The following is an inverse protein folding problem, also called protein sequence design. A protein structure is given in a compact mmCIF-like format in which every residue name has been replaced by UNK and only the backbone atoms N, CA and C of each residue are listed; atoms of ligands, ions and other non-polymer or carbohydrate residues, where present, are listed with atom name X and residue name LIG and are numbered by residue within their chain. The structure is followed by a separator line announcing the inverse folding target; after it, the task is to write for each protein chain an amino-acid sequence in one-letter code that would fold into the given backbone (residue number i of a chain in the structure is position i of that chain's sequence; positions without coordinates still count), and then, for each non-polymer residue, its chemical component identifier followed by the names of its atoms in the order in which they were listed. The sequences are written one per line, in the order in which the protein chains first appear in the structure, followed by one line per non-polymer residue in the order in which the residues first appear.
data_IF_069469370639
#
_entry.id   IF_069469370639
#
_cell.length_a   1.000
_cell.length_b   1.000
_cell.length_c   1.000
_cell.angle_alpha   90.00
_cell.angle_beta   90.00
_cell.angle_gamma   90.00
#
_symmetry.space_group_name_H-M   'P 1'
#
loop_
_entity.id
_entity.type
_entity.pdbx_description
1 polymer ?
#
# COMPACT_ATOMS: atom_id res chain seq x y z
N UNK A 1 84.16 24.15 -4.90
CA UNK A 1 82.60 25.01 -4.95
C UNK A 1 81.73 23.49 -4.61
N UNK A 2 81.44 22.60 -3.71
CA UNK A 2 80.90 23.19 -2.88
C UNK A 2 79.72 23.48 -3.17
N UNK A 3 78.48 22.55 -2.79
CA UNK A 3 77.25 22.32 -2.85
C UNK A 3 76.40 23.12 -2.01
N UNK A 4 75.36 23.72 -2.21
CA UNK A 4 74.45 24.45 -0.72
C UNK A 4 72.80 23.90 -0.85
N UNK A 5 72.26 23.52 -0.14
CA UNK A 5 71.45 22.41 0.49
C UNK A 5 70.41 23.08 0.27
N UNK A 6 69.21 21.37 -0.33
CA UNK A 6 67.91 21.60 0.03
C UNK A 6 67.24 22.05 0.72
N UNK A 7 66.48 23.19 1.10
CA UNK A 7 65.33 23.23 2.39
C UNK A 7 64.01 23.08 2.25
N UNK A 8 63.57 22.09 2.85
CA UNK A 8 62.48 21.61 3.12
C UNK A 8 61.64 22.58 3.16
N UNK A 9 60.72 22.17 2.62
CA UNK A 9 58.92 22.05 3.17
C UNK A 9 57.53 22.39 2.62
N UNK A 10 56.83 21.22 2.81
CA UNK A 10 55.61 21.35 2.84
C UNK A 10 54.30 22.20 2.42
N UNK A 11 54.35 21.87 1.03
CA UNK A 11 52.67 21.99 0.65
C UNK A 11 51.72 21.00 0.85
N UNK A 12 51.12 21.40 1.93
CA UNK A 12 49.49 21.49 2.41
C UNK A 12 49.15 19.73 1.46
N UNK A 13 49.05 19.04 2.15
CA UNK A 13 47.19 18.46 2.23
C UNK A 13 46.26 18.82 2.33
N UNK A 14 46.21 19.40 1.55
CA UNK A 14 44.50 20.20 1.00
C UNK A 14 43.63 19.01 1.43
N UNK A 15 43.71 19.23 2.58
CA UNK A 15 41.56 18.10 2.89
C UNK A 15 40.87 19.02 2.16
N UNK A 16 40.03 18.37 1.08
CA UNK A 16 39.19 18.50 0.70
C UNK A 16 37.99 19.06 1.53
N UNK A 17 37.22 20.17 1.99
CA UNK A 17 36.19 20.46 2.99
C UNK A 17 34.73 20.13 2.15
N UNK A 18 35.09 19.23 1.05
CA UNK A 18 33.41 18.67 0.26
C UNK A 18 33.34 16.96 -0.05
N UNK A 19 34.39 16.40 0.91
CA UNK A 19 34.36 14.91 1.26
C UNK A 19 33.34 14.85 2.37
N UNK A 20 32.23 15.44 2.13
CA UNK A 20 30.78 14.61 2.74
C UNK A 20 30.84 13.22 2.86
N UNK A 21 30.69 12.82 3.96
CA UNK A 21 30.71 11.21 4.35
C UNK A 21 29.06 10.81 3.40
N UNK A 22 29.00 10.39 2.34
CA UNK A 22 28.17 9.97 1.68
C UNK A 22 26.62 9.70 2.66
N UNK A 23 26.11 11.13 2.43
CA UNK A 23 24.75 11.20 3.37
C UNK A 23 24.34 9.87 3.25
N UNK A 24 23.66 9.35 4.65
CA UNK A 24 22.26 8.79 4.83
C UNK A 24 21.41 9.80 4.33
N UNK A 25 21.22 9.60 3.11
CA UNK A 25 20.12 9.96 2.33
C UNK A 25 18.78 9.29 2.81
N UNK A 26 17.79 9.57 3.98
CA UNK A 26 16.95 9.19 4.78
C UNK A 26 16.79 8.07 4.16
N UNK A 27 15.88 6.54 4.82
CA UNK A 27 16.11 5.99 4.07
C UNK A 27 14.52 6.43 3.62
N UNK A 28 13.84 7.12 4.03
CA UNK A 28 12.12 7.50 4.03
C UNK A 28 12.22 8.16 2.62
N UNK A 29 13.10 8.63 1.82
CA UNK A 29 12.93 9.73 0.46
C UNK A 29 13.51 8.85 -0.55
N UNK A 30 13.85 7.62 -0.34
CA UNK A 30 13.67 6.68 -1.52
C UNK A 30 12.34 6.21 -1.93
N UNK A 31 11.36 6.02 -1.01
CA UNK A 31 10.36 5.27 -1.74
C UNK A 31 9.39 6.58 -2.10
N UNK A 32 9.52 7.95 -1.97
CA UNK A 32 9.13 9.32 -2.40
C UNK A 32 9.59 9.45 -3.99
N UNK A 33 10.93 8.76 -4.17
CA UNK A 33 11.43 9.00 -5.38
C UNK A 33 11.05 8.13 -6.06
N UNK A 34 10.78 7.00 -5.90
CA UNK A 34 10.15 6.07 -6.96
C UNK A 34 9.16 6.25 -7.45
N UNK A 35 8.18 6.87 -6.25
CA UNK A 35 6.75 7.12 -6.52
C UNK A 35 6.73 8.51 -7.40
N UNK A 36 7.80 9.59 -7.81
CA UNK A 36 8.02 11.19 -8.09
C UNK A 36 8.23 10.45 -9.38
N UNK A 37 9.47 9.41 -9.77
CA UNK A 37 9.76 8.96 -10.62
C UNK A 37 8.96 7.99 -11.46
N UNK A 38 7.64 7.74 -10.96
CA UNK A 38 6.47 7.01 -11.21
C UNK A 38 5.48 7.74 -11.53
N UNK A 39 5.38 9.34 -11.32
CA UNK A 39 4.41 10.14 -11.11
C UNK A 39 3.25 9.68 -11.64
N UNK A 40 3.37 9.73 -13.41
CA UNK A 40 1.91 9.14 -14.31
C UNK A 40 1.53 7.89 -13.97
N UNK A 41 2.01 7.00 -13.73
CA UNK A 41 1.73 5.74 -13.50
C UNK A 41 1.14 5.50 -12.10
N UNK A 42 1.35 6.35 -11.25
CA UNK A 42 0.99 6.15 -10.01
C UNK A 42 -0.53 6.97 -9.73
N UNK A 43 -0.36 7.95 -10.29
CA UNK A 43 -1.69 8.58 -10.67
C UNK A 43 -3.04 8.06 -11.92
N UNK A 44 -2.37 7.10 -12.36
CA UNK A 44 -3.44 6.07 -13.61
C UNK A 44 -4.00 5.15 -11.93
N UNK A 45 -3.11 4.50 -11.52
CA UNK A 45 -3.49 3.54 -10.62
C UNK A 45 -4.26 4.27 -9.34
N UNK A 46 -4.12 5.75 -8.99
CA UNK A 46 -4.74 6.58 -8.03
C UNK A 46 -6.30 6.46 -8.73
N UNK A 47 -6.54 7.14 -9.75
CA UNK A 47 -7.77 7.38 -10.38
C UNK A 47 -8.35 6.02 -10.50
N UNK A 48 -7.83 5.16 -11.38
CA UNK A 48 -8.11 3.55 -11.42
C UNK A 48 -8.40 2.68 -10.14
N UNK A 49 -7.78 3.19 -9.20
CA UNK A 49 -8.47 2.42 -7.94
C UNK A 49 -9.30 2.86 -7.24
N UNK A 50 -9.32 4.38 -7.22
CA UNK A 50 -11.07 5.02 -6.35
C UNK A 50 -11.88 4.86 -7.47
N UNK A 51 -11.67 5.30 -9.05
CA UNK A 51 -13.03 4.85 -9.99
C UNK A 51 -13.36 3.78 -9.69
N UNK A 52 -12.98 2.50 -9.64
CA UNK A 52 -13.59 0.94 -9.84
C UNK A 52 -14.18 0.94 -8.59
N UNK A 53 -13.56 1.71 -7.16
CA UNK A 53 -14.42 1.36 -6.05
C UNK A 53 -15.81 2.02 -6.02
N UNK A 54 -15.44 3.25 -6.32
CA UNK A 54 -16.88 4.12 -6.73
C UNK A 54 -17.79 3.18 -7.37
N UNK A 55 -17.68 3.13 -9.18
CA UNK A 55 -18.42 2.40 -9.52
C UNK A 55 -18.73 0.92 -9.05
N UNK A 56 -18.13 0.12 -8.27
CA UNK A 56 -18.66 -0.85 -7.63
C UNK A 56 -19.70 -0.26 -6.18
N UNK A 57 -19.64 0.86 -5.65
CA UNK A 57 -20.16 1.32 -4.80
C UNK A 57 -21.90 1.39 -5.38
N UNK A 58 -21.59 2.26 -6.66
CA UNK A 58 -22.24 2.71 -7.13
C UNK A 58 -23.82 1.60 -8.15
N UNK A 59 -23.03 0.33 -8.02
CA UNK A 59 -23.39 -1.04 -8.47
C UNK A 59 -24.39 -1.46 -7.73
N UNK A 60 -23.64 -1.98 -6.07
CA UNK A 60 -24.13 -2.57 -4.44
C UNK A 60 -25.47 -1.54 -4.72
N UNK A 61 -25.55 -0.24 -4.71
CA UNK A 61 -26.64 1.06 -4.93
C UNK A 61 -27.55 0.84 -5.61
N UNK A 62 -27.41 0.26 -6.50
CA UNK A 62 -28.42 0.38 -7.67
C UNK A 62 -28.99 -1.20 -7.50
N UNK A 63 -28.24 -2.21 -7.34
CA UNK A 63 -28.42 -3.82 -7.40
C UNK A 63 -28.03 -4.06 -6.11
N UNK A 64 -29.19 -4.21 -4.99
CA UNK A 64 -28.74 -4.32 -3.32
C UNK A 64 -28.76 -5.79 -3.45
N UNK A 65 -28.91 -6.74 -4.23
CA UNK A 65 -28.69 -8.35 -4.48
C UNK A 65 -27.45 -8.51 -4.52
N UNK A 66 -27.08 -7.58 -5.11
CA UNK A 66 -25.31 -8.10 -5.07
C UNK A 66 -24.46 -7.64 -3.55
N UNK A 67 -25.25 -6.81 -2.87
CA UNK A 67 -24.49 -6.24 -1.48
C UNK A 67 -25.07 -7.44 -0.72
N UNK A 68 -26.44 -7.78 -0.33
CA UNK A 68 -26.63 -9.10 0.39
C UNK A 68 -26.19 -9.95 0.10
N UNK A 69 -25.90 -10.90 -1.72
CA UNK A 69 -25.44 -12.21 -1.76
C UNK A 69 -23.74 -12.28 -1.40
N UNK A 70 -23.36 -11.15 -1.79
CA UNK A 70 -22.06 -10.60 -0.52
C UNK A 70 -21.68 -10.53 0.66
N UNK A 71 -22.94 -9.71 1.30
CA UNK A 71 -22.84 -10.56 3.41
C UNK A 71 -23.08 -11.67 3.40
N UNK A 72 -23.97 -12.71 2.68
CA UNK A 72 -23.69 -13.81 2.25
C UNK A 72 -22.76 -14.87 2.65
N UNK A 73 -21.90 -14.62 1.28
CA UNK A 73 -20.59 -15.30 1.10
C UNK A 73 -19.69 -15.11 2.51
N UNK A 74 -19.62 -13.73 2.97
CA UNK A 74 -18.53 -13.43 4.32
C UNK A 74 -19.21 -14.47 4.94
N UNK A 75 -20.14 -14.89 5.36
CA UNK A 75 -20.90 -15.21 6.91
C UNK A 75 -20.40 -16.63 6.31
N UNK A 76 -20.78 -16.89 5.19
CA UNK A 76 -20.04 -18.80 5.11
C UNK A 76 -19.00 -18.73 4.92
N UNK A 77 -18.34 -18.08 4.50
CA UNK A 77 -16.34 -18.41 4.93
C UNK A 77 -16.12 -18.44 5.81
N UNK A 78 -16.92 -18.30 6.97
CA UNK A 78 -16.19 -17.72 8.82
C UNK A 78 -15.85 -16.47 9.19
N UNK A 79 -15.25 -15.77 7.75
CA UNK A 79 -14.80 -14.42 8.52
C UNK A 79 -15.83 -13.39 9.61
N UNK A 80 -16.81 -13.12 9.33
CA UNK A 80 -17.75 -13.02 10.78
C UNK A 80 -17.63 -13.59 11.99
N UNK A 81 -17.63 -14.70 12.37
CA UNK A 81 -17.31 -15.59 13.41
C UNK A 81 -15.90 -15.04 13.78
N UNK A 82 -14.85 -15.01 13.15
CA UNK A 82 -13.33 -14.53 13.78
C UNK A 82 -13.00 -13.26 14.09
N UNK A 83 -13.95 -12.09 13.36
CA UNK A 83 -14.01 -10.43 13.85
C UNK A 83 -14.83 -10.41 14.95
N UNK A 84 -16.09 -11.45 15.46
CA UNK A 84 -17.46 -11.48 16.28
C UNK A 84 -15.94 -11.44 17.86
N UNK A 85 -15.49 -12.86 17.32
CA UNK A 85 -14.50 -13.55 18.43
C UNK A 85 -13.37 -12.09 18.99
N UNK A 86 -13.36 -11.63 18.11
CA UNK A 86 -11.58 -10.22 18.43
C UNK A 86 -12.13 -8.68 18.78
N UNK A 87 -13.31 -8.76 18.43
CA UNK A 87 -13.83 -7.30 18.53
C UNK A 87 -13.79 -6.44 19.63
N UNK A 88 -14.21 -7.40 20.90
CA UNK A 88 -14.08 -7.21 22.12
C UNK A 88 -12.75 -6.72 22.23
N UNK A 89 -11.48 -6.98 21.95
CA UNK A 89 -10.45 -6.62 22.47
C UNK A 89 -9.64 -6.34 21.23
N UNK A 90 -9.72 -4.30 21.02
CA UNK A 90 -8.93 -3.49 19.89
C UNK A 90 -7.66 -3.91 19.39
N UNK A 91 -6.74 -4.23 20.26
CA UNK A 91 -5.36 -4.40 20.03
C UNK A 91 -5.25 -5.93 18.96
N UNK A 92 -6.19 -6.80 19.39
CA UNK A 92 -6.08 -8.37 18.50
C UNK A 92 -6.91 -8.01 17.23
N UNK A 93 -8.02 -7.07 17.31
CA UNK A 93 -8.35 -6.61 16.13
C UNK A 93 -7.76 -5.86 15.25
N UNK A 94 -6.86 -5.09 15.48
CA UNK A 94 -6.41 -4.25 14.89
C UNK A 94 -4.82 -5.14 14.03
N UNK A 95 -4.62 -5.92 14.58
CA UNK A 95 -3.72 -7.44 14.48
C UNK A 95 -4.59 -8.16 13.32
N UNK A 96 -5.26 -8.58 13.44
CA UNK A 96 -6.06 -9.11 12.52
C UNK A 96 -6.67 -8.46 11.14
N UNK A 97 -6.93 -7.38 11.37
CA UNK A 97 -7.56 -6.37 9.90
C UNK A 97 -6.30 -6.17 9.05
N UNK A 98 -5.08 -5.85 9.97
CA UNK A 98 -3.63 -5.77 9.39
C UNK A 98 -3.23 -7.08 9.01
N UNK A 99 -3.31 -8.13 9.69
CA UNK A 99 -2.88 -9.43 8.80
C UNK A 99 -3.88 -9.68 7.44
N UNK A 100 -4.84 -9.78 7.58
CA UNK A 100 -5.86 -9.94 6.42
C UNK A 100 -5.17 -8.72 5.23
N UNK A 101 -4.98 -7.48 5.37
CA UNK A 101 -4.90 -6.82 4.46
C UNK A 101 -3.23 -6.61 3.96
N UNK A 102 -2.48 -7.55 5.27
CA UNK A 102 -1.50 -7.15 4.62
C UNK A 102 -1.02 -8.60 3.38
N UNK A 103 -1.49 -9.90 4.28
CA UNK A 103 -1.27 -11.18 3.53
C UNK A 103 -2.24 -11.30 2.57
N UNK A 104 -3.63 -11.34 2.72
CA UNK A 104 -4.66 -11.55 1.72
C UNK A 104 -4.89 -10.79 0.48
N UNK A 105 -4.71 -9.65 1.23
CA UNK A 105 -4.90 -8.11 0.20
C UNK A 105 -3.82 -8.02 -0.71
N UNK A 106 -2.56 -7.51 -0.07
CA UNK A 106 -1.69 -6.94 -0.09
C UNK A 106 -0.67 -8.24 -1.20
N UNK A 107 -0.49 -9.01 -0.40
CA UNK A 107 0.69 -10.29 -0.80
C UNK A 107 0.13 -11.14 -1.63
N UNK A 108 -0.87 -11.66 -1.55
CA UNK A 108 -2.03 -12.96 -1.91
C UNK A 108 -2.71 -12.03 -3.75
N UNK A 109 -3.27 -11.21 -3.25
CA UNK A 109 -3.89 -10.75 -4.16
C UNK A 109 -3.30 -9.62 -4.88
N UNK A 110 -1.95 -9.00 -5.03
CA UNK A 110 -1.58 -7.95 -5.86
C UNK A 110 -0.12 -8.71 -6.16
N UNK A 111 0.61 -9.11 -4.80
CA UNK A 111 2.04 -9.06 -5.19
C UNK A 111 2.54 -10.34 -5.81
N UNK A 112 1.78 -11.74 -5.43
CA UNK A 112 2.37 -12.60 -5.69
C UNK A 112 2.06 -12.99 -7.22
N UNK A 113 0.87 -12.87 -7.60
CA UNK A 113 0.19 -13.29 -8.70
C UNK A 113 0.73 -12.25 -9.87
N UNK A 114 1.51 -11.01 -9.62
CA UNK A 114 2.70 -10.07 -10.47
C UNK A 114 4.24 -11.07 -10.57
N UNK A 115 4.33 -11.12 -9.40
CA UNK A 115 5.24 -12.56 -9.26
C UNK A 115 6.08 -13.48 -10.42
N UNK A 116 4.78 -14.43 -10.40
CA UNK A 116 4.47 -15.25 -11.36
C UNK A 116 4.02 -14.67 -13.12
N UNK A 117 3.06 -13.72 -13.26
CA UNK A 117 2.36 -13.02 -14.31
C UNK A 117 2.83 -11.76 -14.23
N UNK A 118 3.26 -11.13 -15.10
CA UNK A 118 3.38 -9.62 -15.15
C UNK A 118 2.20 -9.01 -15.15
N UNK A 119 1.56 -7.99 -14.67
CA UNK A 119 0.84 -7.12 -14.18
C UNK A 119 -0.57 -8.30 -13.82
N UNK A 120 -0.89 -9.59 -13.43
CA UNK A 120 -1.42 -10.52 -12.98
C UNK A 120 -2.49 -9.63 -12.00
N UNK A 121 -1.63 -9.66 -10.91
CA UNK A 121 -2.64 -8.67 -9.48
C UNK A 121 -2.89 -7.94 -9.53
N UNK A 122 -2.75 -6.91 -10.92
CA UNK A 122 -3.48 -5.80 -11.20
C UNK A 122 -4.71 -6.21 -11.52
N UNK A 123 -4.85 -7.08 -12.22
CA UNK A 123 -6.53 -7.35 -12.90
C UNK A 123 -7.07 -8.01 -12.00
N UNK A 124 -6.31 -8.53 -10.80
CA UNK A 124 -6.64 -9.36 -9.27
C UNK A 124 -7.17 -8.17 -8.34
N UNK A 125 -6.72 -7.48 -8.67
CA UNK A 125 -6.92 -6.29 -7.67
C UNK A 125 -7.78 -5.32 -8.12
N UNK A 126 -8.13 -5.15 -9.47
CA UNK A 126 -9.10 -4.28 -10.01
C UNK A 126 -10.18 -5.12 -9.63
N UNK A 127 -10.48 -6.09 -9.78
CA UNK A 127 -11.71 -6.98 -9.87
C UNK A 127 -12.10 -6.76 -8.32
N UNK A 128 -10.91 -6.84 -7.46
CA UNK A 128 -11.19 -6.87 -5.66
C UNK A 128 -11.96 -5.71 -5.68
N UNK A 129 -11.38 -4.34 -6.20
CA UNK A 129 -11.81 -3.35 -5.75
C UNK A 129 -13.39 -3.17 -6.23
N UNK A 130 -13.86 -3.61 -6.80
CA UNK A 130 -15.54 -3.53 -7.47
C UNK A 130 -16.01 -4.23 -6.56
N UNK A 131 -15.75 -5.68 -6.05
CA UNK A 131 -16.32 -6.07 -5.31
C UNK A 131 -16.08 -5.59 -3.79
N UNK A 132 -15.15 -5.02 -3.51
CA UNK A 132 -15.12 -4.04 -1.81
C UNK A 132 -16.31 -3.05 -1.92
N UNK A 133 -16.32 -2.64 -3.44
CA UNK A 133 -17.45 -1.04 -3.86
C UNK A 133 -18.49 -1.48 -3.17
N UNK A 134 -19.02 -2.74 -3.99
CA UNK A 134 -20.44 -3.15 -4.00
C UNK A 134 -20.54 -3.80 -2.22
N UNK A 135 -19.52 -4.43 -1.65
CA UNK A 135 -19.37 -4.45 -0.29
C UNK A 135 -20.11 -3.21 0.77
N UNK A 136 -19.50 -2.59 0.70
CA UNK A 136 -19.44 -1.49 1.33
C UNK A 136 -20.44 -0.63 1.48
N UNK A 137 -21.87 -1.05 0.53
CA UNK A 137 -22.84 -0.42 0.63
C UNK A 137 -23.47 -1.00 1.64
N UNK A 138 -24.20 -0.21 3.39
CA UNK A 138 -24.60 -0.26 4.39
C UNK A 138 -26.21 -1.05 3.58
N UNK A 139 -26.64 -1.75 4.60
CA UNK A 139 -28.07 -2.35 5.27
C UNK A 139 -29.08 -1.54 6.06
N UNK A 140 -28.34 -1.38 6.43
CA UNK A 140 -29.02 -0.84 7.98
C UNK A 140 -28.49 0.48 8.43
N UNK A 141 -28.87 1.52 8.80
CA UNK A 141 -28.70 3.31 9.21
C UNK A 141 -27.53 3.12 10.50
N UNK A 142 -27.59 2.13 10.78
CA UNK A 142 -26.31 1.91 12.13
C UNK A 142 -25.16 2.07 11.30
N UNK A 143 -25.44 1.29 9.65
CA UNK A 143 -23.89 0.74 9.17
C UNK A 143 -23.84 2.33 8.40
N UNK A 144 -24.59 3.06 8.02
CA UNK A 144 -24.27 4.44 7.53
C UNK A 144 -23.40 5.43 8.59
N UNK A 145 -23.80 5.14 9.42
CA UNK A 145 -22.83 5.75 10.52
C UNK A 145 -21.81 4.96 10.66
N UNK A 146 -21.49 4.10 10.81
CA UNK A 146 -20.39 2.95 10.32
C UNK A 146 -19.51 3.68 9.75
N UNK A 147 -20.19 4.13 8.65
CA UNK A 147 -19.27 4.21 7.42
C UNK A 147 -18.49 5.54 7.45
N UNK A 148 -18.67 6.52 8.44
CA UNK A 148 -18.27 7.89 8.51
C UNK A 148 -16.67 7.67 9.15
N UNK A 149 -16.39 6.77 10.31
CA UNK A 149 -15.42 6.82 10.80
C UNK A 149 -14.55 6.03 9.53
N UNK A 150 -15.17 4.74 9.17
CA UNK A 150 -14.04 3.34 7.85
C UNK A 150 -14.11 4.19 7.01
N UNK A 151 -14.75 5.43 6.48
CA UNK A 151 -13.89 5.98 5.12
C UNK A 151 -13.03 6.65 4.99
N UNK A 152 -12.08 6.84 6.38
CA UNK A 152 -10.73 7.23 6.49
C UNK A 152 -10.22 5.72 6.55
N UNK A 153 -10.56 4.78 7.34
CA UNK A 153 -9.85 3.24 6.77
C UNK A 153 -9.25 2.93 5.43
N UNK A 154 -10.41 3.13 4.73
CA UNK A 154 -10.49 2.98 3.44
C UNK A 154 -9.57 3.69 2.55
N UNK A 155 -9.23 5.25 2.80
CA UNK A 155 -8.84 6.06 1.95
C UNK A 155 -7.29 5.46 2.22
N UNK A 156 -7.29 5.34 3.64
CA UNK A 156 -5.50 5.49 4.16
C UNK A 156 -4.85 3.63 3.13
N UNK A 157 -5.94 2.44 3.45
CA UNK A 157 -5.99 1.29 3.18
C UNK A 157 -5.75 1.43 1.33
N UNK A 158 -6.71 1.67 0.62
CA UNK A 158 -6.42 1.83 -0.37
C UNK A 158 -5.36 3.34 -0.89
N UNK A 159 -4.59 3.79 -0.25
CA UNK A 159 -3.18 4.42 -0.48
C UNK A 159 -2.36 3.36 -0.73
N UNK A 160 -2.28 2.60 0.63
CA UNK A 160 -1.26 1.34 0.90
C UNK A 160 -1.44 0.20 -0.24
N UNK A 161 -2.45 0.07 -0.93
CA UNK A 161 -2.73 -1.01 -1.68
C UNK A 161 -2.34 -0.33 -3.19
N UNK A 162 -2.28 1.23 -3.98
CA UNK A 162 -2.17 1.60 -4.87
C UNK A 162 -0.20 1.57 -4.61
N UNK A 163 0.15 1.72 -3.23
CA UNK A 163 1.37 1.58 -3.44
C UNK A 163 2.35 0.12 -3.54
N UNK A 164 1.77 -0.86 -3.12
CA UNK A 164 1.59 -2.63 -3.86
C UNK A 164 1.29 -2.50 -5.14
N UNK A 165 0.60 -1.93 -5.68
CA UNK A 165 -0.26 -2.07 -7.04
C UNK A 165 1.28 -1.19 -7.74
N UNK A 166 1.83 0.03 -7.76
CA UNK A 166 2.70 0.04 -8.29
C UNK A 166 3.99 -0.64 -8.20
N UNK A 167 4.35 -0.86 -7.04
CA UNK A 167 5.57 -2.19 -7.15
C UNK A 167 4.96 -3.26 -7.85
N UNK A 168 3.72 -3.45 -8.00
CA UNK A 168 3.35 -4.82 -9.06
C UNK A 168 3.66 -4.23 -10.30
N UNK A 169 3.26 -3.37 -10.66
CA UNK A 169 3.69 -2.61 -12.16
C UNK A 169 4.85 -2.55 -12.62
N UNK A 170 5.51 -2.00 -11.85
CA UNK A 170 7.35 -2.19 -11.79
C UNK A 170 7.76 -3.28 -11.77
N UNK A 171 7.70 -4.86 -10.82
CA UNK A 171 7.81 -5.53 -11.34
C UNK A 171 7.45 -6.27 -12.76
N UNK A 172 6.51 -6.32 -13.24
CA UNK A 172 5.98 -6.82 -14.31
C UNK A 172 6.59 -5.53 -15.54
N UNK A 173 6.81 -4.80 -15.66
CA UNK A 173 7.98 -3.72 -16.59
C UNK A 173 9.24 -3.76 -16.88
N UNK A 174 10.14 -3.97 -15.31
CA UNK A 174 11.33 -4.08 -15.35
C UNK A 174 11.89 -5.45 -15.71
N UNK A 175 10.39 -6.61 -15.53
CA UNK A 175 10.72 -8.02 -16.18
C UNK A 175 10.87 -8.32 -17.79
N UNK A 176 9.81 -7.23 -18.28
CA UNK A 176 9.30 -7.60 -19.54
C UNK A 176 10.77 -6.33 -20.45
N UNK A 177 10.76 -4.88 -19.88
CA UNK A 177 11.55 -4.56 -20.54
C UNK A 177 12.69 -3.92 -19.36
N UNK A 178 13.52 -4.48 -19.46
CA UNK A 178 15.01 -4.86 -18.18
C UNK A 178 15.69 -3.23 -18.26
N UNK A 179 15.44 -3.01 -19.74
CA UNK A 179 16.07 -1.48 -20.20
C UNK A 179 15.80 0.00 -19.34
N UNK A 180 14.27 -0.34 -18.85
CA UNK A 180 13.46 0.54 -18.05
C UNK A 180 13.99 0.89 -16.66
N UNK A 181 14.74 -0.32 -15.89
CA UNK A 181 15.38 -0.48 -14.63
C UNK A 181 17.14 -0.15 -15.06
N UNK A 182 17.60 0.09 -16.43
CA UNK A 182 18.66 0.27 -16.52
C UNK A 182 19.70 -1.13 -16.22
N UNK A 183 19.02 -1.87 -16.28
CA UNK A 183 19.61 -3.35 -16.65
C UNK A 183 19.53 -3.89 -18.13
N UNK A 184 20.29 -5.05 -18.56
CA UNK A 184 20.21 -5.79 -19.61
C UNK A 184 19.37 -7.07 -19.69
N UNK A 185 19.47 -8.12 -18.55
CA UNK A 185 18.82 -9.20 -18.38
C UNK A 185 17.86 -9.00 -17.65
N UNK A 186 16.62 -9.90 -18.67
CA UNK A 186 15.32 -9.93 -17.79
C UNK A 186 15.46 -10.42 -15.84
N UNK A 187 16.07 -11.34 -15.74
CA UNK A 187 16.61 -11.49 -14.66
C UNK A 187 16.91 -10.37 -13.52
N UNK A 188 17.85 -9.86 -14.05
CA UNK A 188 18.63 -8.38 -13.26
C UNK A 188 17.04 -7.32 -13.18
N UNK A 189 16.48 -7.27 -13.93
CA UNK A 189 14.75 -6.80 -14.56
C UNK A 189 14.16 -6.85 -13.16
N UNK A 190 13.83 -8.53 -13.37
CA UNK A 190 13.12 -9.09 -11.63
C UNK A 190 13.28 -8.41 -10.64
N UNK A 191 14.51 -9.12 -10.09
CA UNK A 191 15.06 -8.44 -8.67
C UNK A 191 15.49 -7.51 -9.18
N UNK A 192 15.34 -6.06 -10.08
CA UNK A 192 15.17 -4.92 -9.42
C UNK A 192 13.62 -4.47 -8.66
N UNK A 193 12.99 -5.15 -10.02
CA UNK A 193 11.78 -4.67 -9.71
C UNK A 193 11.55 -5.61 -8.33
N UNK A 194 11.52 -6.66 -7.58
CA UNK A 194 11.41 -6.73 -6.18
C UNK A 194 12.31 -6.08 -5.37
N UNK A 195 13.16 -5.19 -5.83
CA UNK A 195 13.94 -4.84 -4.53
C UNK A 195 13.42 -3.26 -4.56
N UNK A 196 12.92 -2.72 -5.38
CA UNK A 196 12.27 -1.54 -6.03
C UNK A 196 10.65 -1.44 -4.99
N UNK A 197 9.92 -3.20 -4.94
CA UNK A 197 8.58 -3.15 -4.30
C UNK A 197 9.04 -3.68 -2.57
N UNK A 198 9.90 -3.90 -2.24
CA UNK A 198 10.60 -4.04 -1.09
C UNK A 198 10.18 -2.72 -0.61
N UNK A 199 11.39 -1.57 -1.43
CA UNK A 199 11.42 0.11 -0.53
C UNK A 199 10.16 0.50 -0.47
N UNK A 200 9.51 0.19 -1.68
CA UNK A 200 7.74 0.72 -2.07
C UNK A 200 6.90 0.14 -1.03
N UNK A 201 7.09 -0.71 -0.21
CA UNK A 201 6.25 -1.59 1.33
C UNK A 201 6.47 -1.08 2.50
N UNK A 202 7.63 -0.49 2.45
CA UNK A 202 7.96 0.18 3.97
C UNK A 202 6.82 1.46 4.39
N UNK A 203 6.42 2.16 3.34
CA UNK A 203 5.12 3.18 4.12
C UNK A 203 3.96 2.44 3.86
N UNK A 204 3.46 1.52 2.46
CA UNK A 204 2.42 1.26 2.68
C UNK A 204 2.01 0.40 3.53
N UNK A 205 3.21 -0.51 4.42
CA UNK A 205 3.04 -1.38 5.62
C UNK A 205 2.49 -0.60 6.51
N UNK A 206 3.51 0.49 6.53
CA UNK A 206 3.08 1.78 7.57
C UNK A 206 1.60 2.45 7.61
N UNK A 207 1.26 2.32 6.35
CA UNK A 207 -0.22 3.13 6.31
C UNK A 207 -1.14 1.98 6.74
N UNK A 208 -1.54 0.98 6.51
CA UNK A 208 -1.78 -0.58 6.91
C UNK A 208 -2.02 -0.42 8.04
N UNK A 209 -0.79 -0.29 9.24
CA UNK A 209 -0.19 -0.19 10.43
C UNK A 209 -1.78 0.80 11.32
N UNK A 210 -1.35 1.87 10.51
CA UNK A 210 -2.52 3.18 10.96
C UNK A 210 -3.83 2.70 10.70
N UNK A 211 -4.27 2.17 9.48
CA UNK A 211 -5.61 2.15 8.95
C UNK A 211 -5.85 0.83 10.15
N UNK A 212 -5.44 -0.33 10.25
CA UNK A 212 -5.54 -1.14 11.17
C UNK A 212 -6.43 -1.00 12.96
N UNK A 213 -5.15 0.67 13.04
CA UNK A 213 -5.31 0.55 14.37
C UNK A 213 -6.35 1.65 14.44
N UNK A 214 -6.72 2.57 13.78
CA UNK A 214 -7.89 3.46 13.12
C UNK A 214 -9.02 2.86 13.31
N UNK A 215 -9.29 1.82 12.71
CA UNK A 215 -10.37 1.32 12.41
C UNK A 215 -10.92 0.18 13.59
N UNK A 216 -9.87 -0.32 14.41
CA UNK A 216 -10.36 -1.22 15.79
C UNK A 216 -10.72 -0.23 16.76
N UNK A 217 -9.83 1.17 17.16
CA UNK A 217 -10.46 1.71 17.77
C UNK A 217 -11.68 2.50 17.72
N UNK A 218 -11.73 2.50 16.19
CA UNK A 218 -13.04 3.97 15.70
C UNK A 218 -14.17 3.09 15.53
N UNK A 219 -14.39 2.08 15.42
CA UNK A 219 -15.31 0.65 15.87
C UNK A 219 -15.65 0.75 16.99
N UNK A 220 -14.68 0.22 18.14
CA UNK A 220 -14.77 0.31 19.68
C UNK A 220 -15.39 1.53 20.03
N UNK A 221 -15.16 2.75 19.72
CA UNK A 221 -15.17 4.43 20.87
C UNK A 221 -16.21 4.84 19.52
N UNK A 222 -16.33 4.91 18.48
CA UNK A 222 -16.74 5.85 17.49
C UNK A 222 -18.57 5.91 17.17
N UNK A 223 -18.59 4.16 16.79
CA UNK A 223 -19.71 3.92 16.30
C UNK A 223 -21.16 4.19 17.40
N UNK A 224 -20.86 3.62 18.87
CA UNK A 224 -21.84 3.81 19.47
C UNK A 224 -22.43 5.01 19.71
N UNK A 225 -21.67 6.22 19.98
CA UNK A 225 -21.92 7.46 20.32
C UNK A 225 -22.44 8.15 18.91
N UNK A 226 -22.00 7.78 18.17
CA UNK A 226 -22.82 8.05 17.04
C UNK A 226 -23.57 8.01 16.74
N UNK A 227 -24.10 6.59 16.54
CA UNK A 227 -25.20 6.19 16.39
C UNK A 227 -26.36 7.01 17.00
N UNK A 228 -26.32 7.00 18.60
CA UNK A 228 -26.73 7.88 19.13
C UNK A 228 -27.19 8.85 18.80
N UNK A 229 -26.62 9.82 18.48
CA UNK A 229 -26.46 10.76 18.07
C UNK A 229 -27.18 11.24 16.79
N UNK A 230 -26.98 10.25 15.99
CA UNK A 230 -27.79 10.75 14.61
C UNK A 230 -29.16 10.13 13.90
N UNK A 231 -29.27 8.87 14.75
CA UNK A 231 -30.49 7.95 15.18
C UNK A 231 -31.33 8.28 15.65
#
# INVERSE_FOLDING_TARGET
MSQPPDHDSATANRLDPRSEPPGRAAVWRRPLEVIRGNARTYLVLNVATYGLVVLGFAAGLLFPQLSQDRATALQDDGTADLVGSVVSRPPLFALLIFAVNLFRLSLLTIVVPSLIVPFAGLAFFGYWLVQTGVTLVPATGEGWVAMIPHSLTIVIELQAYIVFALGAFLIGRYWLRPRSAGVERRRDGYVAGLRTTGVLAVPAVALLVVGAVWEAYSLRYFIHPLSQWLL
#
